data_IF_462632136826
#
_entry.id   IF_462632136826
#
_cell.length_a   1.000
_cell.length_b   1.000
_cell.length_c   1.000
_cell.angle_alpha   90.00
_cell.angle_beta   90.00
_cell.angle_gamma   90.00
#
_symmetry.space_group_name_H-M   'P 1'
#
loop_
_entity.id
_entity.type
_entity.pdbx_description
1 polymer ?
#
# COMPACT_ATOMS: atom_id res chain seq x y z
N UNK A 1 32.95 -24.90 -10.73
CA UNK A 1 31.76 -24.24 -11.53
C UNK A 1 29.86 -23.94 -11.31
N UNK A 2 29.58 -24.65 -10.64
CA UNK A 2 28.10 -25.00 -9.86
C UNK A 2 27.71 -23.59 -8.49
N UNK A 3 28.59 -23.80 -7.97
CA UNK A 3 28.49 -22.81 -6.93
C UNK A 3 28.78 -21.28 -6.89
N UNK A 4 29.75 -21.27 -8.08
CA UNK A 4 30.53 -19.67 -9.05
C UNK A 4 28.97 -19.06 -9.16
N UNK A 5 28.14 -19.73 -9.93
CA UNK A 5 27.29 -19.22 -10.56
C UNK A 5 25.70 -19.24 -9.39
N UNK A 6 25.60 -20.04 -8.20
CA UNK A 6 24.59 -19.26 -7.06
C UNK A 6 24.94 -18.49 -6.69
N UNK A 7 26.61 -18.14 -6.22
CA UNK A 7 27.23 -17.25 -5.70
C UNK A 7 26.72 -15.05 -6.39
N UNK A 8 26.67 -15.69 -7.84
CA UNK A 8 26.83 -14.64 -8.66
C UNK A 8 25.32 -14.15 -8.65
N UNK A 9 24.39 -15.01 -8.54
CA UNK A 9 22.79 -15.24 -8.19
C UNK A 9 22.45 -14.29 -7.35
N UNK A 10 22.83 -14.40 -6.07
CA UNK A 10 22.95 -14.38 -4.74
C UNK A 10 23.63 -12.71 -4.45
N UNK A 11 24.42 -12.84 -5.42
CA UNK A 11 24.83 -10.90 -5.46
C UNK A 11 24.74 -10.01 -6.57
N UNK A 12 23.39 -10.66 -7.06
CA UNK A 12 22.61 -9.67 -8.23
C UNK A 12 21.04 -9.80 -7.54
N UNK A 13 20.75 -10.29 -6.61
CA UNK A 13 20.03 -9.96 -6.10
C UNK A 13 19.39 -8.70 -5.42
N UNK A 14 18.39 -7.30 -5.91
CA UNK A 14 17.98 -6.02 -5.86
C UNK A 14 17.28 -6.24 -5.04
N UNK A 15 17.39 -5.26 -3.90
CA UNK A 15 16.20 -5.28 -2.53
C UNK A 15 14.66 -5.11 -3.39
N UNK A 16 14.06 -5.53 -2.69
CA UNK A 16 12.37 -5.08 -2.77
C UNK A 16 12.26 -4.50 -1.89
N UNK A 17 11.63 -3.10 -2.55
CA UNK A 17 11.40 -1.74 -1.92
C UNK A 17 10.43 -2.14 -2.00
N UNK A 18 9.37 -2.18 -0.26
CA UNK A 18 7.91 -1.34 -0.54
C UNK A 18 7.56 -0.54 -1.04
N UNK A 19 6.33 0.06 -1.62
CA UNK A 19 5.78 1.11 -1.65
C UNK A 19 5.12 1.82 -0.76
N UNK A 20 4.62 3.04 -0.85
CA UNK A 20 3.53 3.79 0.10
C UNK A 20 2.25 4.12 -0.92
N UNK A 21 1.30 3.52 -0.15
CA UNK A 21 -0.28 3.50 -1.06
C UNK A 21 -0.67 5.16 -0.40
N UNK A 22 -1.08 6.13 -1.07
CA UNK A 22 -1.99 7.29 -0.44
C UNK A 22 -3.32 6.90 -0.64
N UNK A 23 -4.27 6.84 0.52
CA UNK A 23 -5.86 6.62 0.67
C UNK A 23 -6.76 8.09 1.10
N UNK A 24 -7.15 8.59 0.36
CA UNK A 24 -7.43 9.89 0.87
C UNK A 24 -9.45 9.74 1.36
N UNK A 25 -8.79 10.53 2.55
CA UNK A 25 -10.71 10.60 3.25
C UNK A 25 -11.62 11.65 3.03
N UNK A 26 -12.58 11.73 2.45
CA UNK A 26 -13.56 13.00 2.03
C UNK A 26 -15.03 12.81 2.74
N UNK A 27 -15.04 13.96 3.73
CA UNK A 27 -16.79 13.92 3.91
C UNK A 27 -17.39 14.19 2.05
N UNK A 28 -17.18 14.24 1.44
CA UNK A 28 -17.42 14.92 0.08
C UNK A 28 -16.70 14.78 -1.14
N UNK A 29 -16.55 14.62 -2.37
CA UNK A 29 -16.18 15.07 -2.72
C UNK A 29 -17.05 15.11 -4.51
N UNK A 30 -16.46 14.92 -5.76
CA UNK A 30 -17.19 14.82 -7.09
C UNK A 30 -17.74 13.55 -6.96
N UNK A 31 -17.39 12.18 -6.84
CA UNK A 31 -17.35 11.18 -6.78
C UNK A 31 -18.29 10.60 -5.38
N UNK A 32 -18.85 11.53 -4.32
CA UNK A 32 -19.97 10.40 -3.51
C UNK A 32 -19.79 11.52 -2.00
N UNK A 33 -20.49 11.29 -1.04
CA UNK A 33 -19.99 11.34 0.17
C UNK A 33 -19.53 10.23 1.24
N UNK A 34 -18.58 10.84 2.17
CA UNK A 34 -17.98 10.03 3.09
C UNK A 34 -17.12 8.68 2.31
N UNK A 35 -16.06 9.21 1.63
CA UNK A 35 -15.29 8.20 0.76
C UNK A 35 -13.63 7.98 1.29
N UNK A 36 -13.35 6.93 0.47
CA UNK A 36 -11.78 6.48 0.15
C UNK A 36 -11.66 6.95 -0.95
N UNK A 37 -10.56 7.74 -1.44
CA UNK A 37 -9.99 7.55 -3.10
C UNK A 37 -8.35 7.20 -2.98
N UNK A 38 -8.34 5.84 -3.61
CA UNK A 38 -9.12 4.94 -3.93
C UNK A 38 -9.64 4.19 -3.59
N UNK A 39 -10.72 3.55 -3.90
CA UNK A 39 -11.81 3.10 -2.95
C UNK A 39 -11.14 1.44 -3.06
N UNK A 40 -10.73 0.95 -3.74
CA UNK A 40 -9.93 0.09 -4.18
C UNK A 40 -8.74 0.06 -4.46
N UNK A 41 -7.60 -0.82 -3.68
CA UNK A 41 -6.29 -0.84 -3.68
C UNK A 41 -5.92 -2.59 -3.90
N UNK A 42 -5.12 -2.61 -4.75
CA UNK A 42 -3.82 -3.60 -4.87
C UNK A 42 -2.67 -3.40 -4.17
N UNK A 43 -1.92 -3.77 -3.28
CA UNK A 43 -0.27 -3.96 -3.22
C UNK A 43 -0.14 -5.36 -2.80
N UNK A 44 0.95 -5.24 -2.77
CA UNK A 44 2.11 -6.22 -2.27
C UNK A 44 2.67 -6.80 -1.14
N UNK A 45 2.55 -7.80 -0.54
CA UNK A 45 3.11 -8.22 0.57
C UNK A 45 4.35 -7.35 0.97
N UNK A 46 4.27 -6.22 2.29
CA UNK A 46 5.51 -5.66 2.51
C UNK A 46 5.10 -3.85 2.16
N UNK A 47 4.11 -3.65 1.41
CA UNK A 47 3.43 -2.38 0.86
C UNK A 47 2.92 -1.54 2.51
N UNK A 48 2.76 -0.24 2.47
CA UNK A 48 2.37 0.46 3.22
C UNK A 48 1.22 1.31 3.18
N UNK A 49 0.01 1.01 3.72
CA UNK A 49 -1.00 2.24 3.45
C UNK A 49 -1.39 3.54 4.32
N UNK A 50 -0.98 4.75 3.93
CA UNK A 50 -0.95 6.11 4.30
C UNK A 50 -2.65 6.43 3.94
N UNK A 51 -3.72 6.52 5.09
CA UNK A 51 -4.98 7.14 4.98
C UNK A 51 -4.64 8.49 5.46
N UNK A 52 -4.92 9.13 4.31
CA UNK A 52 -4.65 10.71 4.87
C UNK A 52 -6.08 11.78 4.70
N UNK A 53 -6.69 11.94 6.15
CA UNK A 53 -7.79 12.84 6.25
C UNK A 53 -7.87 13.99 5.41
N UNK A 54 -8.30 14.26 4.49
CA UNK A 54 -8.70 15.45 3.61
C UNK A 54 -9.57 16.34 4.49
N UNK A 55 -10.17 15.92 4.85
CA UNK A 55 -11.11 16.26 5.97
C UNK A 55 -11.42 15.79 7.34
N UNK A 56 -11.63 17.19 8.50
CA UNK A 56 -11.22 16.18 9.54
C UNK A 56 -12.53 14.91 9.42
N UNK A 57 -12.12 14.11 11.31
CA UNK A 57 -13.52 13.66 11.68
C UNK A 57 -13.06 12.25 11.21
N UNK A 58 -12.88 11.88 9.91
CA UNK A 58 -11.95 10.68 9.43
C UNK A 58 -10.99 9.56 10.23
N UNK A 59 -11.22 8.20 10.31
CA UNK A 59 -10.05 7.41 11.01
C UNK A 59 -10.58 5.89 9.90
N UNK A 60 -9.27 5.27 9.52
CA UNK A 60 -9.43 3.41 9.31
C UNK A 60 -8.99 3.09 9.99
N UNK A 61 -9.88 1.24 10.29
CA UNK A 61 -10.56 0.42 10.64
C UNK A 61 -10.62 -0.76 9.96
N UNK A 62 -9.54 -2.09 10.44
CA UNK A 62 -10.18 -3.08 10.19
C UNK A 62 -11.16 -3.69 10.50
N UNK A 63 -11.94 -4.70 9.37
CA UNK A 63 -12.97 -5.07 10.23
C UNK A 63 -12.47 -6.55 10.44
N UNK A 64 -12.97 -7.28 11.31
CA UNK A 64 -12.58 -8.15 11.48
C UNK A 64 -13.49 -9.83 10.76
N UNK A 65 -12.45 -10.54 10.31
CA UNK A 65 -13.44 -11.78 9.71
C UNK A 65 -13.08 -11.28 7.82
N UNK A 66 -13.09 -10.15 7.77
CA UNK A 66 -12.50 -9.93 6.21
C UNK A 66 -10.92 -9.89 6.16
#
# INVERSE_FOLDING_TARGET
MKFTLVALLLAAATPALAETHEVRMYNRSESGAMLYDPAFLRIAPGDSVRFIPEQPSHNAATIAGM
#
